data_IF_604303897699
#
_entry.id   IF_604303897699
#
_cell.length_a   1.000
_cell.length_b   1.000
_cell.length_c   1.000
_cell.angle_alpha   90.00
_cell.angle_beta   90.00
_cell.angle_gamma   90.00
#
_symmetry.space_group_name_H-M   'P 1'
#
loop_
_entity.id
_entity.type
_entity.pdbx_description
1 polymer ?
#
# COMPACT_ATOMS: atom_id res chain seq x y z
N UNK A 1 21.68 -28.04 0.01
CA UNK A 1 22.05 -27.32 0.94
C UNK A 1 21.24 -25.89 1.27
N UNK A 2 20.40 -26.41 1.60
CA UNK A 2 19.71 -24.65 1.95
C UNK A 2 20.16 -23.80 2.19
N UNK A 3 20.90 -23.06 1.47
CA UNK A 3 21.29 -21.76 2.25
C UNK A 3 20.03 -21.25 3.05
N UNK A 4 19.99 -20.83 4.41
CA UNK A 4 19.11 -20.36 5.12
C UNK A 4 19.52 -18.78 4.75
N UNK A 5 18.55 -18.39 4.34
CA UNK A 5 18.51 -16.82 4.16
C UNK A 5 18.61 -16.19 5.44
N UNK A 6 19.49 -14.88 5.44
CA UNK A 6 19.83 -14.47 6.56
C UNK A 6 19.94 -12.79 6.59
N UNK A 7 19.89 -12.04 7.69
CA UNK A 7 20.21 -10.44 7.69
C UNK A 7 21.43 -9.83 6.75
N UNK A 8 22.30 -10.56 6.99
CA UNK A 8 23.77 -10.15 6.36
C UNK A 8 23.32 -10.41 4.86
N UNK A 9 23.30 -11.90 4.89
CA UNK A 9 23.54 -12.21 3.28
C UNK A 9 22.44 -11.21 2.16
N UNK A 10 20.81 -10.88 3.09
CA UNK A 10 19.96 -9.76 1.98
C UNK A 10 20.61 -8.39 2.19
N UNK A 11 20.90 -7.98 3.16
CA UNK A 11 21.63 -6.91 3.53
C UNK A 11 22.71 -6.53 2.10
N UNK A 12 23.52 -7.60 2.11
CA UNK A 12 24.67 -7.38 0.82
C UNK A 12 24.20 -7.75 -0.52
N UNK A 13 23.06 -8.21 -0.82
CA UNK A 13 22.81 -8.58 -2.05
C UNK A 13 21.35 -7.83 -2.47
N UNK A 14 20.96 -7.16 -1.52
CA UNK A 14 19.16 -6.90 -2.16
C UNK A 14 19.22 -5.41 -2.69
N UNK A 15 20.16 -4.21 -2.79
CA UNK A 15 20.88 -3.74 -3.85
C UNK A 15 22.28 -3.13 -4.11
N UNK A 16 22.54 -2.47 -4.84
CA UNK A 16 23.97 -2.24 -5.42
C UNK A 16 24.98 -1.56 -4.03
N UNK A 17 26.07 -1.90 -4.19
CA UNK A 17 27.22 -1.68 -3.35
C UNK A 17 27.08 0.23 -2.75
N UNK A 18 26.47 0.88 -4.09
CA UNK A 18 26.63 2.51 -4.03
C UNK A 18 25.48 2.88 -3.84
N UNK A 19 24.12 2.04 -3.53
CA UNK A 19 22.96 2.52 -2.84
C UNK A 19 22.80 1.86 -1.55
N UNK A 20 23.69 1.07 -0.85
CA UNK A 20 23.72 0.23 0.59
C UNK A 20 23.93 1.46 1.32
N UNK A 21 24.13 2.22 1.65
CA UNK A 21 23.54 3.98 2.28
C UNK A 21 22.23 4.16 2.89
N UNK A 22 21.36 3.71 1.45
CA UNK A 22 19.98 4.27 1.70
C UNK A 22 19.59 2.85 1.73
N UNK A 23 19.72 1.97 2.14
CA UNK A 23 19.13 0.66 2.03
C UNK A 23 18.19 0.55 3.23
N UNK A 24 16.90 0.41 3.43
CA UNK A 24 16.76 -0.22 4.54
C UNK A 24 16.57 -1.50 5.24
N UNK A 25 17.09 -1.54 6.56
CA UNK A 25 17.29 -3.01 7.14
C UNK A 25 15.63 -4.22 7.00
N UNK A 26 16.12 -4.91 6.48
CA UNK A 26 14.98 -6.20 6.68
C UNK A 26 15.83 -6.66 7.34
N UNK A 27 14.22 -7.76 8.39
CA UNK A 27 14.66 -8.28 8.90
C UNK A 27 13.49 -9.50 9.53
N UNK A 28 12.95 -9.37 7.91
CA UNK A 28 11.63 -11.01 7.93
C UNK A 28 11.95 -11.36 6.11
N UNK A 29 10.89 -12.44 6.30
CA UNK A 29 11.57 -13.06 4.61
C UNK A 29 9.75 -13.85 4.86
N UNK A 30 8.85 -13.16 4.56
CA UNK A 30 7.26 -14.25 4.92
C UNK A 30 6.87 -14.63 3.67
N UNK A 31 6.91 -16.17 2.80
CA UNK A 31 6.84 -16.91 2.01
C UNK A 31 5.17 -17.58 2.39
N UNK A 32 4.37 -16.71 1.82
CA UNK A 32 2.85 -17.05 1.48
C UNK A 32 2.14 -18.27 1.15
N UNK A 33 3.43 -18.94 0.51
CA UNK A 33 3.10 -19.83 -0.39
C UNK A 33 3.94 -21.14 0.24
N UNK A 34 4.63 -21.21 1.29
CA UNK A 34 5.26 -22.08 1.86
C UNK A 34 6.09 -23.26 0.96
N UNK A 35 6.90 -22.21 0.00
CA UNK A 35 7.59 -22.72 -1.45
C UNK A 35 6.80 -23.92 -2.03
N UNK A 36 5.48 -23.76 -1.84
CA UNK A 36 4.74 -24.26 -3.24
C UNK A 36 4.21 -23.80 -4.27
N UNK A 37 4.94 -23.82 -4.79
CA UNK A 37 4.52 -23.46 -6.68
C UNK A 37 3.11 -23.95 -7.43
N UNK A 38 2.91 -25.10 -6.65
CA UNK A 38 2.72 -26.78 -7.20
C UNK A 38 2.80 -26.92 -9.17
N UNK A 39 1.65 -26.52 -10.28
CA UNK A 39 1.49 -26.69 -10.66
C UNK A 39 2.06 -25.22 -11.93
N UNK A 40 2.11 -24.06 -11.24
CA UNK A 40 2.49 -22.70 -11.76
C UNK A 40 3.86 -22.40 -11.70
N UNK A 41 4.04 -21.58 -13.14
CA UNK A 41 5.22 -20.78 -13.32
C UNK A 41 4.94 -19.30 -13.40
N UNK A 42 6.33 -18.82 -12.72
CA UNK A 42 6.00 -17.67 -13.06
C UNK A 42 6.44 -16.61 -14.14
N UNK A 43 5.53 -15.59 -14.55
CA UNK A 43 4.97 -15.54 -15.93
C UNK A 43 6.23 -15.13 -16.43
N UNK A 44 6.77 -14.64 -18.23
CA UNK A 44 7.45 -14.04 -18.50
C UNK A 44 6.80 -12.97 -19.33
N UNK A 45 7.28 -11.55 -18.65
CA UNK A 45 6.76 -10.64 -18.82
C UNK A 45 7.83 -9.17 -19.62
N UNK A 46 7.43 -8.71 -20.72
CA UNK A 46 8.29 -7.32 -21.19
C UNK A 46 8.34 -6.50 -20.81
N UNK A 47 7.44 -6.32 -19.60
CA UNK A 47 7.28 -4.99 -18.48
C UNK A 47 8.53 -5.06 -17.99
N UNK A 48 9.47 -6.35 -17.70
CA UNK A 48 10.45 -6.13 -16.57
C UNK A 48 11.82 -5.53 -17.71
N UNK A 49 11.64 -5.44 -18.90
CA UNK A 49 12.28 -5.20 -20.16
C UNK A 49 11.93 -3.11 -19.72
N UNK A 50 10.87 -3.07 -20.03
CA UNK A 50 10.29 -1.67 -20.46
C UNK A 50 11.16 -0.98 -18.47
N UNK A 51 10.84 -1.71 -17.92
CA UNK A 51 11.30 -1.09 -16.44
C UNK A 51 12.66 -0.75 -16.33
N UNK A 52 13.53 -2.16 -16.59
CA UNK A 52 15.34 -1.97 -16.95
C UNK A 52 15.50 -0.65 -17.40
N UNK A 53 15.18 -0.67 -19.09
CA UNK A 53 15.51 0.16 -20.28
C UNK A 53 14.90 1.94 -19.69
N UNK A 54 14.47 1.83 -18.39
CA UNK A 54 13.51 2.87 -18.27
C UNK A 54 12.67 3.98 -19.19
N UNK A 55 11.98 3.07 -20.35
CA UNK A 55 11.79 3.30 -21.46
C UNK A 55 9.96 4.17 -20.92
N UNK A 56 9.46 4.15 -19.78
CA UNK A 56 8.20 4.74 -19.60
C UNK A 56 8.60 6.51 -19.28
N UNK A 57 10.14 6.62 -18.83
CA UNK A 57 10.39 8.34 -18.51
C UNK A 57 10.82 8.93 -19.52
N UNK A 58 10.56 10.49 -19.35
CA UNK A 58 11.14 10.99 -20.29
C UNK A 58 12.30 11.32 -20.23
N UNK A 59 12.94 10.98 -21.50
CA UNK A 59 14.66 11.09 -21.33
C UNK A 59 15.29 9.75 -20.58
N UNK A 60 14.82 8.99 -19.90
CA UNK A 60 15.11 7.51 -19.33
C UNK A 60 15.95 7.89 -18.20
N UNK A 61 15.91 9.11 -17.38
CA UNK A 61 15.89 9.61 -16.32
C UNK A 61 15.46 9.19 -14.85
N UNK A 62 15.88 8.30 -14.26
CA UNK A 62 15.57 7.77 -12.82
C UNK A 62 15.39 8.78 -12.18
N UNK A 63 14.27 8.74 -11.28
CA UNK A 63 14.39 9.49 -9.51
C UNK A 63 15.28 9.11 -9.11
N UNK A 64 16.05 10.85 -8.39
CA UNK A 64 17.27 10.56 -7.41
C UNK A 64 16.15 10.00 -6.16
N UNK A 65 15.64 10.10 -6.06
CA UNK A 65 15.02 9.63 -4.67
C UNK A 65 14.46 8.38 -4.43
N UNK A 66 14.83 7.32 -5.14
CA UNK A 66 14.49 5.98 -5.35
C UNK A 66 15.95 5.21 -5.32
N UNK A 67 15.85 4.21 -4.75
CA UNK A 67 16.70 2.94 -5.24
C UNK A 67 16.18 1.69 -5.98
N UNK A 68 17.19 0.79 -6.55
CA UNK A 68 16.69 -0.46 -7.11
C UNK A 68 16.31 -1.30 -6.04
N UNK A 69 15.52 -2.00 -6.17
CA UNK A 69 15.78 -3.72 -4.78
C UNK A 69 15.71 -4.60 -5.52
N UNK A 70 16.71 -5.42 -5.38
CA UNK A 70 16.61 -7.34 -6.22
C UNK A 70 16.49 -8.09 -5.20
N UNK A 71 14.66 -8.39 -5.15
CA UNK A 71 13.87 -9.57 -3.93
C UNK A 71 15.17 -10.97 -4.38
N UNK A 72 14.92 -11.30 -5.70
CA UNK A 72 15.24 -12.26 -5.82
C UNK A 72 16.68 -12.60 -5.85
N UNK A 73 17.70 -11.41 -6.18
CA UNK A 73 18.71 -11.76 -5.50
C UNK A 73 19.62 -12.12 -4.29
N UNK A 74 18.86 -11.42 -3.68
CA UNK A 74 18.41 -11.39 -2.28
C UNK A 74 18.35 -12.93 -1.30
N UNK A 75 17.78 -13.59 -2.62
CA UNK A 75 16.59 -15.10 -2.13
C UNK A 75 15.84 -14.86 -1.44
N UNK A 76 15.19 -13.67 -1.49
CA UNK A 76 13.87 -13.19 -0.77
C UNK A 76 12.60 -14.16 -1.37
N UNK A 77 11.91 -14.64 -0.59
CA UNK A 77 10.50 -15.53 -1.26
C UNK A 77 9.68 -14.45 -2.86
N UNK A 78 9.73 -14.78 -3.49
CA UNK A 78 9.43 -13.74 -4.79
C UNK A 78 8.28 -14.11 -5.87
N UNK A 79 7.45 -14.37 -5.65
CA UNK A 79 5.59 -14.88 -5.96
C UNK A 79 5.09 -13.36 -7.07
N UNK A 80 6.03 -13.40 -7.96
CA UNK A 80 5.58 -12.51 -8.65
C UNK A 80 6.48 -12.41 -10.36
N UNK A 81 5.46 -12.35 -11.39
CA UNK A 81 6.80 -11.94 -12.64
C UNK A 81 7.26 -10.67 -13.07
N UNK A 82 6.78 -10.05 -11.97
CA UNK A 82 7.75 -8.39 -12.13
C UNK A 82 8.94 -8.48 -11.02
N UNK A 83 9.65 -8.04 -11.74
CA UNK A 83 10.78 -8.52 -11.29
C UNK A 83 11.66 -7.07 -10.32
N UNK A 84 10.95 -5.60 -10.70
CA UNK A 84 11.46 -4.20 -10.67
C UNK A 84 11.16 -3.76 -9.21
N UNK A 85 11.81 -3.94 -7.88
CA UNK A 85 11.20 -2.92 -6.80
C UNK A 85 12.49 -1.89 -6.76
N UNK A 86 11.49 -1.04 -6.06
CA UNK A 86 12.49 0.69 -5.47
C UNK A 86 12.29 0.69 -4.37
N UNK A 87 12.71 1.40 -3.28
CA UNK A 87 12.73 2.09 -2.23
C UNK A 87 13.52 3.43 -2.29
N UNK A 88 12.29 4.20 -1.53
CA UNK A 88 13.05 5.95 -1.53
C UNK A 88 14.33 5.82 -0.26
N UNK A 89 15.14 6.62 -0.70
CA UNK A 89 16.54 7.43 -0.09
C UNK A 89 16.18 8.04 1.33
N UNK A 90 14.82 8.42 1.23
CA UNK A 90 14.41 9.33 2.30
C UNK A 90 13.53 9.19 3.65
N UNK A 91 14.06 7.65 3.76
CA UNK A 91 13.16 6.91 4.21
C UNK A 91 13.27 6.98 5.77
N UNK A 92 14.55 7.39 6.72
CA UNK A 92 15.11 8.30 7.85
C UNK A 92 14.12 8.90 8.28
N UNK A 93 13.80 9.95 7.48
CA UNK A 93 13.00 11.36 7.42
C UNK A 93 11.81 11.06 7.51
N UNK A 94 11.13 10.07 6.88
CA UNK A 94 9.74 9.86 6.92
C UNK A 94 9.45 8.80 8.25
N UNK A 95 10.96 8.25 8.88
CA UNK A 95 10.24 7.34 9.67
C UNK A 95 10.47 7.96 11.00
N UNK A 96 11.26 9.07 10.99
CA UNK A 96 11.46 9.90 12.17
C UNK A 96 10.02 11.05 12.19
N UNK A 97 9.35 11.78 11.40
CA UNK A 97 8.18 12.40 11.35
C UNK A 97 6.93 11.30 11.52
N UNK A 98 6.88 9.90 11.20
CA UNK A 98 5.60 9.20 11.40
C UNK A 98 6.17 8.94 13.34
N UNK A 99 7.19 8.55 13.49
CA UNK A 99 7.70 8.58 15.19
C UNK A 99 6.89 9.73 15.53
N UNK A 100 6.92 11.19 15.58
CA UNK A 100 6.74 12.12 16.04
C UNK A 100 5.44 12.22 15.75
N UNK A 101 4.42 12.21 14.96
CA UNK A 101 3.00 11.92 14.79
C UNK A 101 2.10 11.07 15.53
N UNK A 102 3.04 9.88 15.91
CA UNK A 102 2.66 8.59 16.40
C UNK A 102 2.64 9.29 18.13
N UNK A 103 4.21 9.67 18.34
CA UNK A 103 4.02 10.11 20.13
C UNK A 103 3.04 11.51 20.29
N UNK A 104 3.16 12.42 18.98
CA UNK A 104 2.02 13.45 18.93
C UNK A 104 0.28 12.58 19.35
N UNK A 105 0.12 11.99 18.73
CA UNK A 105 -0.97 11.45 19.07
C UNK A 105 -1.33 10.32 20.56
N UNK A 106 -0.04 9.75 20.36
CA UNK A 106 -0.02 9.13 21.75
C UNK A 106 0.03 9.90 23.41
N UNK A 107 0.46 11.09 22.93
CA UNK A 107 0.64 12.18 24.31
C UNK A 107 -0.72 13.13 24.56
N UNK A 108 -1.67 13.69 23.68
CA UNK A 108 -2.72 14.43 23.39
C UNK A 108 -3.86 13.83 24.71
N UNK A 109 -3.93 14.03 25.34
CA UNK A 109 -4.96 13.46 26.52
C UNK A 109 -6.23 14.15 26.06
N UNK A 110 -6.69 14.63 24.96
CA UNK A 110 -7.80 14.73 24.90
C UNK A 110 -8.53 13.83 23.39
N UNK A 111 -7.33 12.94 23.33
CA UNK A 111 -7.07 11.39 22.48
C UNK A 111 -7.43 10.33 22.89
N UNK A 112 -7.65 10.20 24.48
CA UNK A 112 -7.33 9.07 24.98
C UNK A 112 -9.67 8.48 25.27
N UNK A 113 -10.30 9.10 24.44
CA UNK A 113 -11.79 8.79 24.34
C UNK A 113 -12.18 8.68 23.22
N UNK A 114 -11.11 9.02 22.62
CA UNK A 114 -11.52 8.74 20.96
C UNK A 114 -11.03 7.15 20.29
N UNK A 115 -12.03 6.50 20.16
CA UNK A 115 -11.83 5.15 19.26
C UNK A 115 -11.36 5.05 18.08
N UNK A 116 -10.44 4.27 18.34
CA UNK A 116 -9.71 3.64 16.80
C UNK A 116 -10.02 2.15 16.58
N UNK A 117 -9.20 1.57 16.21
CA UNK A 117 -9.25 -0.14 15.46
C UNK A 117 -9.31 -1.01 16.77
N UNK A 118 -10.25 -1.86 17.15
CA UNK A 118 -10.23 -2.63 17.76
C UNK A 118 -11.00 -2.33 19.06
N UNK A 119 -11.09 -1.50 19.56
CA UNK A 119 -11.90 -0.61 20.75
C UNK A 119 -10.57 -0.27 21.44
N UNK A 120 -9.33 -0.36 20.50
CA UNK A 120 -9.00 0.88 21.44
C UNK A 120 -8.77 2.89 21.63
N UNK A 121 -8.20 3.31 21.96
CA UNK A 121 -8.32 4.47 21.36
C UNK A 121 -7.44 5.44 20.58
N UNK A 122 -7.40 5.62 19.78
CA UNK A 122 -6.13 6.58 19.38
C UNK A 122 -4.78 6.89 19.27
N UNK A 123 -4.93 7.28 20.91
CA UNK A 123 -3.70 7.15 21.85
C UNK A 123 -2.73 6.10 22.51
N UNK A 124 -3.62 5.06 22.41
CA UNK A 124 -3.34 3.44 23.04
C UNK A 124 -3.15 2.89 21.49
N UNK A 125 -3.60 2.95 20.32
CA UNK A 125 -3.40 2.68 19.02
C UNK A 125 -1.47 3.25 19.18
N UNK A 126 -1.60 4.79 18.51
CA UNK A 126 -0.11 5.21 18.34
C UNK A 126 0.76 4.85 19.59
N UNK A 127 0.38 4.93 20.88
CA UNK A 127 1.63 4.49 21.77
C UNK A 127 1.63 2.81 21.70
N UNK A 128 1.07 1.54 20.95
CA UNK A 128 0.79 0.64 20.39
C UNK A 128 1.84 0.42 19.65
N UNK A 129 1.80 1.23 18.38
CA UNK A 129 2.65 0.91 17.43
C UNK A 129 4.13 1.49 17.58
N UNK A 130 3.98 2.65 18.86
CA UNK A 130 5.71 3.10 18.91
C UNK A 130 6.27 1.43 19.63
N UNK A 131 5.42 0.90 20.43
CA UNK A 131 5.98 -0.22 21.30
C UNK A 131 6.75 -1.32 20.63
N UNK A 132 5.76 -1.68 19.38
CA UNK A 132 5.87 -2.52 18.52
C UNK A 132 6.94 -2.59 17.52
N UNK A 133 7.69 -1.66 17.07
CA UNK A 133 8.61 -1.53 16.61
C UNK A 133 8.35 -1.35 15.22
N UNK A 134 7.68 -0.37 14.96
CA UNK A 134 6.86 0.88 13.55
C UNK A 134 7.88 0.34 12.17
N UNK A 135 9.09 -0.03 12.33
CA UNK A 135 9.90 -0.05 11.14
C UNK A 135 9.53 -1.31 10.30
N UNK A 136 9.15 -2.03 11.56
CA UNK A 136 8.93 -3.57 10.68
C UNK A 136 7.95 -3.86 10.15
N UNK A 137 6.97 -2.64 10.93
CA UNK A 137 5.13 -2.86 10.07
C UNK A 137 4.86 -2.30 9.41
N UNK A 138 4.13 -1.49 9.65
CA UNK A 138 3.60 -1.24 8.22
C UNK A 138 4.13 0.15 7.60
N UNK A 139 4.47 1.06 8.26
CA UNK A 139 5.41 2.36 7.65
C UNK A 139 5.96 1.81 6.89
N UNK A 140 6.16 0.85 6.48
CA UNK A 140 7.17 0.27 4.86
C UNK A 140 6.26 0.53 4.00
N UNK A 141 5.28 0.70 4.26
CA UNK A 141 4.75 1.09 2.56
C UNK A 141 4.74 2.40 1.87
N UNK A 142 4.76 3.54 2.65
CA UNK A 142 5.10 4.69 2.11
C UNK A 142 6.55 4.73 1.46
N UNK A 143 7.39 3.92 1.62
CA UNK A 143 8.61 4.14 1.18
C UNK A 143 8.90 3.11 0.08
N UNK A 144 8.09 2.11 -0.13
CA UNK A 144 8.41 1.01 -0.96
C UNK A 144 7.27 1.01 -1.82
N UNK A 145 5.96 1.88 -1.53
CA UNK A 145 4.90 2.01 -2.26
C UNK A 145 4.63 3.55 -3.01
N UNK A 146 5.86 4.65 -2.87
CA UNK A 146 6.07 5.91 -3.40
C UNK A 146 7.58 6.01 -3.10
N UNK A 147 8.14 5.01 -4.00
CA UNK A 147 9.88 5.25 -3.96
C UNK A 147 10.59 6.59 -4.79
N UNK A 148 9.58 7.29 -5.82
CA UNK A 148 10.29 8.60 -5.41
C UNK A 148 9.69 9.40 -5.42
N UNK A 149 9.33 9.73 -4.34
CA UNK A 149 8.62 11.14 -3.42
C UNK A 149 9.66 11.48 -2.64
N UNK A 150 9.56 12.77 -3.06
CA UNK A 150 10.98 13.78 -2.58
C UNK A 150 10.67 13.39 -1.44
N UNK A 151 11.56 13.89 -0.66
CA UNK A 151 11.38 14.32 0.86
C UNK A 151 10.44 14.40 1.54
N UNK A 152 9.47 15.75 1.18
CA UNK A 152 8.66 16.37 1.87
C UNK A 152 7.27 15.54 1.57
N UNK A 153 7.01 14.63 0.75
CA UNK A 153 6.24 14.36 0.22
C UNK A 153 6.13 12.94 0.94
N UNK A 154 7.27 11.83 1.06
CA UNK A 154 7.12 10.66 1.25
C UNK A 154 6.93 11.34 3.16
N UNK A 155 7.04 12.33 3.32
CA UNK A 155 6.90 12.34 5.27
C UNK A 155 5.10 12.55 5.27
N UNK A 156 4.49 13.36 4.28
CA UNK A 156 3.15 13.95 3.84
C UNK A 156 2.45 12.18 3.77
N UNK A 157 3.11 11.59 2.93
CA UNK A 157 2.75 10.01 2.10
C UNK A 157 2.13 9.29 3.73
N UNK A 158 3.62 9.29 4.66
CA UNK A 158 3.32 8.65 6.36
C UNK A 158 2.60 8.90 6.92
N UNK A 159 2.09 10.35 7.37
CA UNK A 159 1.12 10.56 7.64
C UNK A 159 -0.60 10.39 7.49
N UNK A 160 -0.42 10.16 5.81
CA UNK A 160 -1.55 9.77 5.43
C UNK A 160 -1.49 8.32 5.76
N UNK A 161 -0.86 7.77 5.31
CA UNK A 161 -0.34 5.85 5.75
C UNK A 161 -1.04 6.05 7.39
N UNK A 162 -0.81 6.60 8.35
CA UNK A 162 -1.26 6.75 9.89
C UNK A 162 -2.82 6.81 9.57
N UNK A 163 -3.12 8.15 8.68
CA UNK A 163 -4.80 8.19 8.95
C UNK A 163 -5.05 7.04 8.45
N UNK A 164 -5.16 5.80 7.11
CA UNK A 164 -5.50 4.70 6.89
C UNK A 164 -5.36 3.63 7.45
N UNK A 165 -4.30 3.64 8.29
CA UNK A 165 -4.28 2.26 9.38
C UNK A 165 -5.37 2.68 10.88
N UNK A 166 -5.04 4.15 10.69
CA UNK A 166 -5.78 4.70 12.49
C UNK A 166 -7.39 4.22 12.11
N UNK A 167 -7.90 4.40 10.79
CA UNK A 167 -9.48 4.54 10.24
C UNK A 167 -9.85 2.93 9.69
N UNK A 168 -8.72 2.27 9.51
CA UNK A 168 -8.83 0.96 8.76
C UNK A 168 -9.52 -0.31 9.73
N UNK A 169 -10.55 -1.04 9.05
CA UNK A 169 -11.91 -1.63 9.71
C UNK A 169 -12.19 -1.09 10.75
N UNK A 170 -13.08 0.21 10.86
CA UNK A 170 -13.70 1.12 11.29
C UNK A 170 -15.27 0.95 11.26
N UNK A 171 -15.64 0.00 10.34
CA UNK A 171 -16.75 -0.48 10.07
C UNK A 171 -16.78 -2.33 10.37
N UNK A 172 -15.51 -2.80 11.09
CA UNK A 172 -16.11 -3.44 12.08
C UNK A 172 -16.25 -3.60 13.32
N UNK A 173 -16.24 -2.19 13.99
CA UNK A 173 -16.46 -1.97 15.35
C UNK A 173 -17.86 -1.67 15.81
N UNK A 174 -18.61 -2.00 16.57
CA UNK A 174 -20.28 -2.16 16.98
C UNK A 174 -20.59 -0.88 17.14
N UNK A 175 -20.56 0.38 17.09
CA UNK A 175 -20.65 1.63 17.85
C UNK A 175 -20.78 2.58 17.10
N UNK A 176 -21.97 2.56 15.69
CA UNK A 176 -22.24 3.75 14.88
C UNK A 176 -21.69 5.12 15.35
N UNK A 177 -22.74 5.49 17.05
CA UNK A 177 -22.49 6.54 16.99
C UNK A 177 -21.01 7.27 17.64
N UNK A 178 -20.07 6.97 17.93
CA UNK A 178 -19.22 7.28 18.25
C UNK A 178 -18.12 7.19 17.15
N UNK A 179 -18.25 6.18 16.47
CA UNK A 179 -17.71 6.32 15.12
C UNK A 179 -18.43 7.80 14.33
N UNK A 180 -19.49 8.22 14.16
CA UNK A 180 -19.79 9.46 13.70
C UNK A 180 -19.15 10.61 14.17
N UNK A 181 -19.04 10.77 15.11
CA UNK A 181 -17.91 11.71 15.76
C UNK A 181 -16.77 12.35 15.47
N UNK A 182 -16.16 11.44 15.56
CA UNK A 182 -14.86 11.16 15.43
C UNK A 182 -14.06 11.58 13.71
N UNK A 183 -15.44 10.48 12.82
CA UNK A 183 -15.13 10.47 11.29
C UNK A 183 -16.15 11.88 11.13
N UNK A 184 -17.17 12.56 11.82
CA UNK A 184 -16.80 14.39 11.45
C UNK A 184 -15.62 14.91 11.29
N UNK A 185 -14.91 14.81 12.66
CA UNK A 185 -14.03 15.44 13.15
C UNK A 185 -13.15 15.72 11.71
N UNK A 186 -12.07 14.50 11.75
CA UNK A 186 -11.36 14.09 10.66
C UNK A 186 -11.54 14.72 9.53
N UNK A 187 -13.30 14.54 8.91
CA UNK A 187 -13.06 14.33 7.57
C UNK A 187 -13.79 15.87 7.34
N UNK A 188 -14.31 16.30 8.33
CA UNK A 188 -14.35 17.93 7.85
C UNK A 188 -12.63 18.56 7.86
N UNK A 189 -11.46 18.26 8.57
CA UNK A 189 -10.47 18.85 8.72
C UNK A 189 -9.68 18.28 7.05
N UNK A 190 -9.71 17.54 6.93
CA UNK A 190 -8.93 17.06 5.71
C UNK A 190 -10.00 17.57 4.23
N UNK A 191 -11.19 17.94 4.34
CA UNK A 191 -11.84 18.85 3.29
C UNK A 191 -11.06 20.12 3.31
N UNK A 192 -10.48 20.26 2.01
CA UNK A 192 -9.80 21.25 1.23
C UNK A 192 -10.21 22.35 1.50
N UNK A 193 -11.62 22.69 1.56
CA UNK A 193 -12.43 23.81 1.13
C UNK A 193 -12.56 24.39 2.47
N UNK A 194 -12.72 23.62 3.74
CA UNK A 194 -12.92 24.15 5.04
C UNK A 194 -11.89 23.72 6.30
N UNK A 195 -10.56 23.98 5.26
CA UNK A 195 -9.20 24.49 6.34
C UNK A 195 -8.87 25.57 7.30
N UNK A 196 -10.40 26.07 7.62
CA UNK A 196 -9.76 27.59 8.21
C UNK A 196 -11.60 27.62 8.87
N UNK A 197 -12.52 26.89 8.76
CA UNK A 197 -13.86 27.13 9.42
C UNK A 197 -13.89 27.43 10.85
N UNK A 198 -12.95 26.12 11.53
CA UNK A 198 -13.25 26.52 12.88
C UNK A 198 -11.70 26.09 13.30
N UNK A 199 -11.63 27.30 14.18
CA UNK A 199 -10.37 26.73 15.70
C UNK A 199 -9.53 25.48 15.83
N UNK A 200 -8.35 24.99 15.42
CA UNK A 200 -8.35 24.06 16.52
C UNK A 200 -8.58 23.92 17.81
N UNK A 201 -8.94 22.90 18.17
CA UNK A 201 -9.73 23.01 19.45
C UNK A 201 -8.33 21.34 20.07
N UNK A 202 -7.64 20.89 19.07
CA UNK A 202 -6.94 19.75 20.24
C UNK A 202 -5.32 19.77 19.26
N UNK A 203 -5.05 19.01 20.37
CA UNK A 203 -3.13 19.27 19.49
C UNK A 203 -3.28 18.46 18.31
N UNK A 204 -4.40 17.04 18.37
CA UNK A 204 -4.42 16.72 17.24
C UNK A 204 -4.96 17.26 16.00
N UNK A 205 -6.17 18.26 15.76
CA UNK A 205 -6.33 18.86 14.80
C UNK A 205 -5.59 19.64 14.30
N UNK A 206 -4.80 20.58 15.09
CA UNK A 206 -3.61 21.08 14.91
C UNK A 206 -2.97 20.34 14.02
N UNK A 207 -2.39 19.38 14.38
CA UNK A 207 -1.54 18.27 13.20
C UNK A 207 -2.29 18.17 12.23
N UNK A 208 -3.52 17.67 11.94
CA UNK A 208 -4.36 17.06 10.41
C UNK A 208 -3.92 18.56 10.18
N UNK A 209 -4.53 19.89 10.44
CA UNK A 209 -4.79 21.28 9.78
C UNK A 209 -3.34 21.20 9.06
N UNK A 210 -2.18 21.25 9.95
CA UNK A 210 -0.91 21.96 9.51
C UNK A 210 -0.45 20.53 8.59
N UNK A 211 -0.41 19.23 8.24
CA UNK A 211 -0.79 18.30 6.91
C UNK A 211 -1.12 18.44 5.89
N UNK A 212 -2.46 18.90 6.44
CA UNK A 212 -3.14 19.33 5.24
C UNK A 212 -2.93 20.63 4.61
N UNK A 213 -2.56 21.93 5.09
CA UNK A 213 -2.10 22.96 4.85
C UNK A 213 -0.74 22.37 3.40
N UNK A 214 0.16 21.84 4.30
CA UNK A 214 1.59 21.44 3.58
C UNK A 214 1.26 20.98 2.32
N UNK A 215 0.34 19.78 1.93
CA UNK A 215 -0.44 19.15 0.81
C UNK A 215 -0.45 20.22 0.09
N UNK A 216 -1.48 20.90 0.42
CA UNK A 216 -1.97 22.33 -0.13
C UNK A 216 -0.95 23.09 -0.87
N UNK A 217 -0.57 23.40 -0.15
CA UNK A 217 0.93 24.10 -0.47
C UNK A 217 2.06 23.79 -1.21
N UNK A 218 2.28 22.68 -1.60
CA UNK A 218 2.88 21.79 -2.21
C UNK A 218 1.96 21.94 -3.85
N UNK A 219 0.58 22.00 -3.60
CA UNK A 219 0.19 21.65 -4.99
C UNK A 219 0.11 22.98 -5.46
N UNK A 220 -0.15 24.38 -4.54
CA UNK A 220 0.09 25.85 -5.33
C UNK A 220 1.66 25.84 -5.85
N UNK A 221 2.61 25.37 -4.81
CA UNK A 221 3.99 25.70 -5.35
C UNK A 221 4.05 25.07 -6.85
N UNK A 222 3.77 23.69 -7.03
CA UNK A 222 3.81 22.86 -8.02
C UNK A 222 2.87 23.35 -9.74
N UNK A 223 1.52 24.39 -9.20
CA UNK A 223 0.69 24.19 -9.93
C UNK A 223 -0.28 23.22 -10.58
N UNK A 224 -0.70 22.27 -9.73
CA UNK A 224 -0.91 21.25 -9.74
C UNK A 224 -2.24 20.84 -8.12
N UNK A 225 -2.99 19.74 -8.34
CA UNK A 225 -3.82 19.52 -7.57
C UNK A 225 -3.84 17.97 -6.42
N UNK A 226 -2.94 17.53 -7.36
CA UNK A 226 -2.26 16.24 -6.71
C UNK A 226 -2.60 16.05 -5.13
N UNK A 227 -2.25 16.77 -4.26
CA UNK A 227 -2.54 16.86 -2.71
C UNK A 227 -3.87 17.00 -2.37
N UNK A 228 -4.77 18.29 -2.64
CA UNK A 228 -6.48 17.93 -2.61
C UNK A 228 -6.68 16.85 -3.19
N UNK A 229 -6.12 16.25 -4.34
CA UNK A 229 -7.15 15.08 -4.98
C UNK A 229 -6.89 13.85 -3.66
N UNK A 230 -5.88 13.79 -2.94
CA UNK A 230 -5.06 12.93 -2.41
C UNK A 230 -5.84 12.57 -1.25
N UNK A 231 -6.69 14.02 -0.57
CA UNK A 231 -6.74 14.22 0.54
C UNK A 231 -8.26 13.86 0.51
N UNK A 232 -8.94 14.23 -0.73
CA UNK A 232 -10.48 13.61 -1.20
C UNK A 232 -10.88 12.05 -1.08
N UNK A 233 -9.56 11.39 -1.75
CA UNK A 233 -9.93 9.90 -2.20
C UNK A 233 -9.66 9.33 -0.44
N UNK A 234 -8.62 10.36 0.20
CA UNK A 234 -8.84 9.66 1.63
C UNK A 234 -10.32 9.61 2.55
N UNK A 235 -10.47 11.02 2.32
CA UNK A 235 -12.32 11.35 2.88
C UNK A 235 -13.36 10.00 1.68
N UNK A 236 -13.04 9.83 0.51
CA UNK A 236 -13.60 8.96 0.25
C UNK A 236 -14.04 7.56 0.62
N UNK A 237 -12.63 6.90 1.46
CA UNK A 237 -11.91 5.66 2.08
C UNK A 237 -12.89 5.71 2.86
N UNK A 238 -13.31 6.64 4.04
CA UNK A 238 -13.62 6.77 5.26
C UNK A 238 -15.40 6.59 5.04
N UNK A 239 -15.80 6.90 4.26
CA UNK A 239 -17.17 6.91 3.77
C UNK A 239 -17.55 5.99 2.94
N UNK A 240 -16.99 4.75 2.86
CA UNK A 240 -17.22 3.71 2.24
C UNK A 240 -18.22 2.48 3.03
N UNK A 241 -18.93 2.08 1.81
CA UNK A 241 -20.06 1.19 2.57
C UNK A 241 -19.70 -0.56 3.08
N UNK A 242 -20.20 -0.78 3.95
CA UNK A 242 -20.02 -1.85 4.53
C UNK A 242 -19.90 -2.73 3.92
N UNK A 243 -19.02 -4.08 4.05
CA UNK A 243 -19.11 -5.28 3.18
C UNK A 243 -20.84 -5.72 2.35
N UNK A 244 -21.21 -6.12 1.16
CA UNK A 244 -22.08 -6.93 1.14
C UNK A 244 -22.21 -8.43 1.63
N UNK A 245 -23.41 -8.78 2.24
CA UNK A 245 -23.43 -10.16 2.64
C UNK A 245 -23.08 -11.35 2.21
N UNK A 246 -23.53 -11.16 0.65
CA UNK A 246 -22.41 -12.28 0.00
C UNK A 246 -22.11 -11.24 -1.65
N UNK A 247 -21.38 -12.25 -2.54
CA UNK A 247 -21.05 -12.06 -3.60
C UNK A 247 -21.25 -13.10 -4.96
N UNK A 248 -21.66 -12.64 -6.04
CA UNK A 248 -22.62 -13.73 -6.79
C UNK A 248 -21.28 -13.73 -7.52
N UNK A 249 -20.49 -13.53 -7.97
CA UNK A 249 -18.95 -13.51 -9.00
C UNK A 249 -18.03 -13.02 -8.04
N UNK A 250 -16.68 -13.09 -8.28
CA UNK A 250 -14.81 -12.75 -8.02
C UNK A 250 -14.71 -11.36 -8.50
N UNK A 251 -15.64 -11.04 -9.72
CA UNK A 251 -15.68 -9.40 -10.44
C UNK A 251 -16.69 -8.79 -9.36
N UNK A 252 -17.69 -9.29 -8.95
CA UNK A 252 -18.28 -8.92 -8.16
C UNK A 252 -17.72 -8.23 -6.39
N UNK A 253 -17.08 -9.15 -6.19
CA UNK A 253 -16.05 -8.72 -4.98
C UNK A 253 -14.98 -7.82 -5.02
N UNK A 254 -14.47 -8.09 -6.34
CA UNK A 254 -13.16 -7.44 -6.17
C UNK A 254 -13.55 -5.90 -6.92
N UNK A 255 -14.78 -5.65 -7.44
CA UNK A 255 -15.55 -4.37 -7.25
C UNK A 255 -15.35 -3.76 -5.71
N UNK A 256 -15.92 -4.34 -4.76
CA UNK A 256 -15.97 -4.42 -3.65
C UNK A 256 -14.39 -3.96 -2.69
N UNK A 257 -13.84 -4.84 -3.57
CA UNK A 257 -12.50 -4.80 -3.15
C UNK A 257 -11.49 -3.89 -2.74
N UNK A 258 -11.75 -3.28 -4.36
CA UNK A 258 -11.06 -2.32 -4.65
C UNK A 258 -11.00 -0.54 -3.74
N UNK A 259 -12.72 -0.91 -3.23
CA UNK A 259 -13.20 0.29 -2.29
C UNK A 259 -12.25 0.12 -1.09
N UNK A 260 -12.38 -1.17 -0.30
CA UNK A 260 -11.96 -2.03 0.62
C UNK A 260 -10.49 -1.62 0.73
N UNK A 261 -9.64 -2.06 -0.17
CA UNK A 261 -8.28 -1.80 -0.41
C UNK A 261 -7.87 -0.36 -0.49
N UNK A 262 -8.58 0.38 -0.06
CA UNK A 262 -7.99 1.58 -0.56
C UNK A 262 -7.50 2.13 -1.59
N UNK A 263 -7.74 1.27 -3.18
CA UNK A 263 -7.32 1.41 -4.57
C UNK A 263 -7.48 3.18 -4.90
N UNK A 264 -8.07 3.65 -4.52
CA UNK A 264 -8.25 4.98 -5.17
C UNK A 264 -7.62 5.81 -3.90
N UNK A 265 -7.26 6.00 -3.22
CA UNK A 265 -6.08 6.59 -2.55
C UNK A 265 -4.72 6.36 -2.32
N UNK A 266 -4.47 4.66 -2.81
CA UNK A 266 -2.84 4.17 -3.29
C UNK A 266 -3.00 4.99 -5.06
N UNK A 267 -3.78 5.13 -5.54
CA UNK A 267 -3.62 5.98 -7.10
C UNK A 267 -3.52 7.20 -6.49
N UNK A 268 -4.27 7.81 -5.61
CA UNK A 268 -4.19 9.41 -5.19
C UNK A 268 -2.59 9.66 -4.69
N UNK A 269 -1.94 8.32 -4.06
CA UNK A 269 0.01 8.88 -3.16
C UNK A 269 0.83 8.49 -4.37
N UNK A 270 0.52 7.94 -5.63
CA UNK A 270 1.09 7.70 -6.65
C UNK A 270 1.11 9.27 -7.07
N UNK A 271 0.17 10.11 -7.37
CA UNK A 271 -0.37 10.99 -8.17
C UNK A 271 0.62 12.15 -7.71
N UNK A 272 0.26 12.16 -5.77
CA UNK A 272 1.09 13.27 -5.58
C UNK A 272 2.69 12.84 -4.81
N UNK A 273 3.44 11.92 -5.17
CA UNK A 273 4.61 11.24 -4.69
C UNK A 273 5.19 11.58 -6.12
N UNK A 274 4.66 11.61 -7.27
CA UNK A 274 5.08 12.19 -8.56
C UNK A 274 5.16 13.60 -8.94
N UNK A 275 4.10 14.44 -7.99
CA UNK A 275 3.86 15.74 -8.63
C UNK A 275 3.03 15.67 -10.00
N UNK A 276 2.38 14.79 -9.79
CA UNK A 276 1.72 14.45 -11.40
C UNK A 276 0.39 14.95 -10.88
N UNK A 277 -0.03 15.43 -12.19
CA UNK A 277 -1.74 16.07 -12.84
C UNK A 277 -2.49 14.84 -13.67
N UNK A 278 -2.06 13.68 -13.89
CA UNK A 278 -2.60 12.66 -14.42
C UNK A 278 -4.13 12.80 -13.50
N UNK A 279 -5.12 12.60 -14.84
CA UNK A 279 -6.66 12.17 -14.18
C UNK A 279 -6.62 10.96 -14.33
N UNK A 280 -6.40 10.40 -13.47
CA UNK A 280 -6.39 8.38 -13.25
C UNK A 280 -7.54 7.85 -13.73
N UNK A 281 -8.72 8.88 -13.64
CA UNK A 281 -10.32 7.90 -14.00
C UNK A 281 -10.26 8.45 -15.57
N UNK A 282 -9.19 8.98 -16.48
CA UNK A 282 -10.01 9.43 -17.77
C UNK A 282 -10.03 7.79 -18.43
N UNK A 283 -10.67 7.96 -18.96
CA UNK A 283 -11.55 6.72 -19.98
C UNK A 283 -10.56 5.57 -20.73
N UNK A 284 -9.55 6.72 -21.37
CA UNK A 284 -8.19 5.47 -21.71
C UNK A 284 -7.26 4.52 -20.68
N UNK A 285 -7.22 5.06 -19.82
CA UNK A 285 -6.85 4.69 -18.86
C UNK A 285 -7.42 3.69 -17.91
N UNK A 286 -8.56 3.47 -18.04
CA UNK A 286 -9.73 2.51 -16.96
C UNK A 286 -9.73 1.41 -17.18
N UNK A 287 -8.99 0.23 -18.23
CA UNK A 287 -8.72 -0.70 -18.50
C UNK A 287 -7.15 -1.39 -17.53
N UNK A 288 -6.39 -0.09 -18.02
CA UNK A 288 -5.34 -0.29 -16.94
C UNK A 288 -5.43 -0.60 -15.51
N UNK A 289 -6.10 0.80 -14.90
CA UNK A 289 -6.17 0.78 -13.84
C UNK A 289 -6.91 -0.29 -13.02
N UNK A 290 -8.01 -0.81 -13.99
CA UNK A 290 -8.79 -1.66 -13.21
C UNK A 290 -8.00 -2.84 -13.16
N UNK A 291 -7.16 -3.50 -14.02
CA UNK A 291 -5.87 -4.41 -14.02
C UNK A 291 -5.03 -4.31 -12.35
N UNK A 292 -4.85 -2.63 -12.83
CA UNK A 292 -3.79 -2.75 -11.44
C UNK A 292 -4.06 -2.79 -10.09
N UNK A 293 -5.33 -2.30 -9.77
CA UNK A 293 -6.16 -2.22 -8.98
C UNK A 293 -6.60 -3.51 -8.73
N UNK A 294 -7.12 -4.79 -9.26
CA UNK A 294 -7.26 -6.28 -8.94
C UNK A 294 -5.54 -6.83 -8.78
N UNK A 295 -4.56 -6.01 -9.45
CA UNK A 295 -3.20 -6.69 -9.08
C UNK A 295 -3.05 -6.54 -7.37
N UNK A 296 -3.25 -5.14 -7.29
CA UNK A 296 -2.97 -4.74 -5.61
C UNK A 296 -3.66 -5.45 -4.66
N UNK A 297 -4.94 -5.20 -4.72
CA UNK A 297 -6.07 -6.37 -4.10
C UNK A 297 -5.68 -7.64 -3.94
N UNK A 298 -5.46 -8.07 -4.97
CA UNK A 298 -5.18 -10.04 -4.63
C UNK A 298 -3.88 -9.84 -4.55
N UNK A 299 -2.70 -8.80 -4.42
CA UNK A 299 -1.59 -9.39 -3.78
C UNK A 299 -1.66 -9.78 -2.52
N UNK A 300 -2.40 -8.27 -1.87
CA UNK A 300 -2.85 -7.81 -0.61
C UNK A 300 -3.49 -9.23 0.08
N UNK A 301 -4.50 -10.08 -0.22
CA UNK A 301 -5.21 -10.62 0.12
C UNK A 301 -4.33 -12.49 0.13
N UNK A 302 -3.46 -12.67 -0.94
CA UNK A 302 -2.61 -13.84 -1.02
C UNK A 302 -1.22 -13.75 0.22
N UNK A 303 -1.04 -12.57 0.68
CA UNK A 303 -0.46 -12.38 1.54
C UNK A 303 -0.56 -12.09 2.58
N UNK A 304 -2.13 -11.92 3.27
CA UNK A 304 -2.98 -11.20 4.43
C UNK A 304 -3.79 -12.62 4.88
N UNK A 305 -4.27 -13.59 3.72
CA UNK A 305 -4.84 -14.80 3.96
C UNK A 305 -4.38 -15.54 5.65
N UNK A 306 -3.54 -15.85 5.33
CA UNK A 306 -3.29 -16.90 7.02
C UNK A 306 -3.66 -15.82 8.54
N UNK A 307 -3.39 -14.67 8.32
CA UNK A 307 -3.37 -13.60 9.09
C UNK A 307 -5.41 -13.43 9.32
N UNK A 308 -5.28 -13.02 8.66
CA UNK A 308 -6.79 -12.49 8.08
C UNK A 308 -8.32 -14.04 8.90
N UNK A 309 -7.81 -15.38 8.39
CA UNK A 309 -8.50 -16.52 8.56
C UNK A 309 -8.31 -17.26 9.87
N UNK A 310 -6.76 -16.36 10.17
CA UNK A 310 -6.59 -16.29 11.97
C UNK A 310 -7.45 -15.87 12.54
N UNK A 311 -7.68 -14.54 12.24
CA UNK A 311 -8.22 -13.31 13.25
C UNK A 311 -9.95 -13.43 12.74
N UNK A 312 -10.23 -14.23 11.93
CA UNK A 312 -11.62 -14.46 11.69
C UNK A 312 -12.22 -16.02 12.38
N UNK A 313 -11.43 -16.97 12.46
CA UNK A 313 -11.50 -18.10 12.96
C UNK A 313 -11.37 -17.95 14.67
N UNK A 314 -10.47 -16.97 15.39
CA UNK A 314 -10.53 -16.64 16.51
C UNK A 314 -11.44 -15.24 17.11
N UNK A 315 -12.54 -15.18 16.11
CA UNK A 315 -13.58 -14.14 15.91
C UNK A 315 -13.26 -12.86 16.70
N UNK A 316 -11.72 -12.32 16.34
CA UNK A 316 -11.63 -10.73 16.67
C UNK A 316 -12.08 -10.19 15.36
N UNK A 317 -12.22 -10.32 14.29
CA UNK A 317 -12.76 -9.85 13.19
C UNK A 317 -14.31 -9.96 12.85
N UNK A 318 -15.37 -9.77 12.59
CA UNK A 318 -16.65 -9.89 11.79
C UNK A 318 -16.81 -10.16 10.33
N UNK A 319 -15.51 -9.65 9.23
CA UNK A 319 -15.93 -10.41 8.47
C UNK A 319 -14.92 -11.48 7.50
N UNK A 320 -15.07 -12.27 6.96
CA UNK A 320 -13.52 -12.63 6.13
C UNK A 320 -13.27 -11.92 4.66
N UNK A 321 -13.08 -10.59 4.39
CA UNK A 321 -12.64 -10.47 3.30
C UNK A 321 -11.71 -10.55 2.36
N UNK A 322 -11.74 -11.67 2.00
CA UNK A 322 -10.33 -12.42 1.48
C UNK A 322 -10.54 -13.10 -0.23
N UNK A 323 -10.14 -12.68 -1.00
CA UNK A 323 -9.76 -13.17 -1.99
C UNK A 323 -10.01 -14.24 -2.73
N UNK A 324 -9.16 -15.37 -1.61
CA UNK A 324 -8.91 -16.99 -1.35
C UNK A 324 -9.99 -17.01 -0.48
N UNK A 325 -10.68 -16.57 -0.10
CA UNK A 325 -12.02 -17.26 0.32
C UNK A 325 -13.40 -17.65 -0.57
N UNK A 326 -13.09 -16.06 -1.15
CA UNK A 326 -13.97 -16.20 -2.37
C UNK A 326 -13.93 -16.71 -2.83
N UNK A 327 -12.54 -16.88 -3.99
CA UNK A 327 -11.82 -17.95 -4.83
C UNK A 327 -12.93 -19.47 -4.22
N UNK A 328 -12.44 -19.83 -3.37
CA UNK A 328 -13.06 -21.00 -2.53
C UNK A 328 -14.37 -21.34 -3.35
N UNK A 329 -15.08 -20.63 -2.72
CA UNK A 329 -16.70 -20.60 -3.01
C UNK A 329 -16.78 -20.35 -4.34
N UNK A 330 -16.49 -19.60 -5.19
CA UNK A 330 -16.94 -19.49 -6.57
C UNK A 330 -16.88 -20.81 -7.11
N UNK A 331 -15.86 -21.25 -6.90
CA UNK A 331 -15.09 -22.03 -7.86
C UNK A 331 -15.53 -23.56 -7.56
N UNK A 332 -15.70 -23.79 -6.03
CA UNK A 332 -15.93 -24.94 -5.39
C UNK A 332 -15.04 -25.88 -5.04
N UNK A 333 -14.09 -25.37 -4.53
CA UNK A 333 -12.79 -26.10 -4.69
C UNK A 333 -12.82 -26.83 -3.08
N UNK A 334 -12.16 -27.68 -2.94
CA UNK A 334 -12.04 -28.72 -1.62
C UNK A 334 -11.39 -28.23 -0.48
N UNK A 335 -10.46 -27.38 -0.75
CA UNK A 335 -9.46 -26.64 0.23
C UNK A 335 -9.13 -24.91 0.12
N UNK A 336 -8.53 -24.83 1.55
CA UNK A 336 -7.91 -22.78 1.32
C UNK A 336 -6.50 -23.14 0.89
N UNK A 337 -6.37 -24.03 0.43
CA UNK A 337 -4.43 -23.99 0.00
C UNK A 337 -4.90 -24.09 -1.49
N UNK A 338 -5.54 -24.83 -2.32
CA UNK A 338 -5.74 -25.07 -3.48
C UNK A 338 -6.85 -23.98 -3.88
N UNK A 339 -7.42 -23.37 -3.35
CA UNK A 339 -7.97 -22.14 -3.24
C UNK A 339 -6.69 -20.58 -3.14
N UNK A 340 -5.30 -20.77 -2.40
CA UNK A 340 -4.33 -19.91 -2.29
C UNK A 340 -3.66 -20.11 -3.37
N UNK A 341 -3.66 -21.32 -4.32
CA UNK A 341 -3.08 -21.34 -5.64
C UNK A 341 -3.92 -21.19 -6.49
N UNK A 342 -5.00 -21.28 -6.52
CA UNK A 342 -5.91 -20.50 -7.55
C UNK A 342 -5.63 -18.91 -7.77
N UNK A 343 -5.73 -18.40 -6.38
CA UNK A 343 -5.78 -17.28 -6.42
C UNK A 343 -4.17 -16.63 -7.14
N UNK A 344 -3.38 -17.12 -6.54
CA UNK A 344 -2.12 -16.65 -6.83
C UNK A 344 -2.04 -16.81 -9.25
N UNK A 345 -2.59 -17.96 -9.47
CA UNK A 345 -2.94 -18.35 -10.52
C UNK A 345 -3.68 -17.14 -11.36
N UNK A 346 -4.78 -16.48 -10.64
CA UNK A 346 -5.27 -15.27 -11.09
C UNK A 346 -4.59 -14.14 -11.00
N UNK A 347 -3.85 -13.92 -9.65
CA UNK A 347 -2.18 -12.67 -9.89
C UNK A 347 -1.49 -12.74 -11.04
N UNK A 348 -1.29 -13.97 -11.11
CA UNK A 348 0.04 -14.56 -12.42
C UNK A 348 -0.89 -13.68 -13.67
N UNK A 349 -2.17 -14.10 -14.08
CA UNK A 349 -3.22 -13.84 -15.02
C UNK A 349 -2.98 -12.51 -15.48
N UNK A 350 -3.50 -11.80 -14.31
CA UNK A 350 -3.38 -10.60 -14.44
C UNK A 350 -2.39 -9.38 -14.55
N UNK A 351 -0.76 -10.01 -13.96
CA UNK A 351 0.58 -9.62 -14.40
C UNK A 351 0.95 -9.82 -16.14
N UNK A 352 0.29 -10.57 -16.30
CA UNK A 352 0.17 -11.03 -17.99
C UNK A 352 -0.81 -10.04 -18.82
N UNK A 353 -1.98 -9.56 -17.93
CA UNK A 353 -2.76 -8.66 -18.59
C UNK A 353 -2.13 -7.40 -18.31
N UNK A 354 -1.69 -7.09 -17.53
CA UNK A 354 -1.19 -5.71 -17.51
C UNK A 354 -0.23 -5.32 -18.58
N UNK A 355 0.72 -6.86 -18.66
CA UNK A 355 1.69 -7.02 -19.55
C UNK A 355 1.19 -6.48 -20.85
N UNK A 356 0.46 -7.16 -21.32
CA UNK A 356 -0.05 -7.04 -22.70
C UNK A 356 -0.91 -5.55 -23.05
N UNK A 357 -1.44 -5.34 -22.05
CA UNK A 357 -2.02 -4.10 -21.99
C UNK A 357 -1.85 -2.38 -22.19
N UNK A 358 -0.18 -2.42 -21.50
CA UNK A 358 0.68 -1.31 -21.34
C UNK A 358 1.51 -2.09 -22.97
N UNK A 359 1.99 -3.35 -23.76
CA UNK A 359 2.39 -3.09 -24.90
C UNK A 359 1.19 -2.64 -26.11
N UNK A 360 0.13 -2.84 -25.39
CA UNK A 360 -1.52 -2.40 -26.50
C UNK A 360 -0.98 -1.02 -26.35
N UNK A 361 -0.81 0.02 -25.14
CA UNK A 361 -1.39 1.40 -25.26
C UNK A 361 0.06 2.33 -25.90
N UNK A 362 1.51 1.35 -25.90
CA UNK A 362 2.46 1.59 -26.07
C UNK A 362 2.09 1.50 -28.22
N UNK A 363 2.25 0.18 -28.37
CA UNK A 363 1.52 0.25 -29.53
C UNK A 363 0.74 0.97 -30.58
N UNK A 364 -0.33 1.68 -29.87
CA UNK A 364 -1.03 2.57 -30.31
C UNK A 364 -0.68 4.00 -29.73
N UNK A 365 0.53 4.14 -29.41
CA UNK A 365 0.68 5.98 -28.28
C UNK A 365 -0.25 6.38 -27.94
N UNK A 366 -0.90 5.76 -27.08
CA UNK A 366 -1.92 6.08 -26.45
C UNK A 366 -1.91 6.83 -25.03
N UNK A 367 -0.35 7.14 -24.68
CA UNK A 367 -0.26 8.03 -23.41
C UNK A 367 0.57 9.37 -23.65
N UNK A 368 0.82 10.24 -23.21
CA UNK A 368 1.46 11.32 -22.79
C UNK A 368 2.52 10.58 -22.21
N UNK A 369 3.57 11.85 -21.93
CA UNK A 369 4.96 11.03 -21.56
C UNK A 369 4.72 11.43 -19.83
N UNK A 370 3.59 12.20 -19.29
CA UNK A 370 3.39 12.55 -18.04
C UNK A 370 3.07 11.13 -17.89
N UNK A 371 1.43 10.54 -18.38
CA UNK A 371 0.94 9.31 -18.37
C UNK A 371 1.81 7.91 -17.79
N UNK A 372 2.72 8.36 -19.01
CA UNK A 372 3.42 7.04 -19.00
C UNK A 372 4.84 7.37 -17.17
N UNK A 373 4.68 8.35 -17.06
CA UNK A 373 5.83 8.17 -16.05
C UNK A 373 4.36 8.07 -14.94
N UNK A 374 3.66 8.39 -14.66
CA UNK A 374 2.44 7.84 -14.09
C UNK A 374 2.31 6.28 -13.87
N UNK A 375 2.22 5.82 -15.02
CA UNK A 375 2.26 4.26 -15.25
C UNK A 375 3.68 3.43 -14.53
N UNK A 376 4.60 4.13 -15.35
CA UNK A 376 6.33 3.65 -14.00
C UNK A 376 6.08 3.91 -12.52
N UNK A 377 5.17 4.56 -12.31
CA UNK A 377 4.43 4.60 -10.63
C UNK A 377 3.72 4.01 -10.21
N UNK A 378 3.14 3.12 -10.81
CA UNK A 378 2.03 2.23 -10.66
C UNK A 378 2.69 1.34 -10.89
N UNK A 379 3.66 0.51 -11.66
CA UNK A 379 4.46 -0.57 -11.55
C UNK A 379 5.11 -0.94 -10.39
N UNK A 380 5.80 0.51 -9.72
CA UNK A 380 6.80 0.43 -8.67
C UNK A 380 6.14 0.52 -7.83
N UNK A 381 4.75 0.67 -7.47
CA UNK A 381 3.81 0.73 -6.28
C UNK A 381 3.14 -0.63 -6.68
N UNK A 382 3.01 -1.36 -7.32
CA UNK A 382 2.13 -2.26 -6.97
C UNK A 382 3.36 -3.80 -6.52
N UNK A 383 4.59 -3.40 -6.87
CA UNK A 383 5.39 -3.90 -6.66
C UNK A 383 6.42 -3.84 -5.09
N UNK A 384 6.24 -2.09 -5.10
CA UNK A 384 6.56 -2.16 -3.46
C UNK A 384 5.51 -2.23 -2.34
N UNK A 385 3.95 -2.85 -2.88
CA UNK A 385 2.86 -3.41 -2.07
C UNK A 385 3.69 -4.71 -1.71
N UNK A 386 3.84 -5.54 -3.24
CA UNK A 386 4.02 -6.92 -3.11
C UNK A 386 5.67 -7.07 -1.88
N UNK A 387 6.59 -6.41 -2.26
CA UNK A 387 7.98 -6.66 -1.69
C UNK A 387 7.42 -6.08 0.13
N UNK A 388 6.55 -5.16 0.70
CA UNK A 388 6.61 -4.94 1.81
C UNK A 388 5.94 -5.80 2.34
N UNK A 389 4.95 -6.90 1.93
CA UNK A 389 4.30 -8.31 2.02
C UNK A 389 5.11 -9.29 2.28
N UNK A 390 6.53 -9.14 1.94
CA UNK A 390 7.65 -10.19 2.17
C UNK A 390 8.28 -9.91 3.17
N UNK A 391 8.57 -8.55 3.39
CA UNK A 391 9.72 -8.03 4.72
C UNK A 391 9.15 -7.34 5.63
N UNK A 392 7.79 -7.91 5.80
CA UNK A 392 7.04 -6.91 6.77
C UNK A 392 6.89 -8.09 8.08
N UNK A 393 6.59 -7.63 9.31
CA UNK A 393 5.99 -8.46 10.47
C UNK A 393 4.94 -8.87 10.41
N UNK A 394 4.40 -7.68 9.63
CA UNK A 394 2.63 -7.93 9.82
C UNK A 394 1.55 -9.05 9.28
N UNK A 395 2.46 -9.47 8.18
CA UNK A 395 1.80 -11.20 7.86
C UNK A 395 2.24 -12.29 8.16
N UNK A 396 3.41 -12.51 8.16
CA UNK A 396 4.17 -13.86 8.50
C UNK A 396 4.79 -13.59 10.08
N UNK A 397 4.49 -12.37 10.88
CA UNK A 397 4.92 -12.59 12.17
C UNK A 397 6.11 -12.74 12.07
N UNK A 398 6.53 -13.14 13.66
CA UNK A 398 7.84 -13.61 13.87
C UNK A 398 8.31 -14.63 13.19
N UNK A 399 7.78 -15.58 12.94
CA UNK A 399 8.22 -17.23 12.42
C UNK A 399 8.82 -16.68 10.68
N UNK A 400 8.45 -15.69 10.27
CA UNK A 400 9.19 -14.81 8.84
C UNK A 400 10.41 -13.98 9.52
N UNK A 401 10.58 -13.92 10.67
CA UNK A 401 12.30 -13.63 10.82
C UNK A 401 12.85 -13.80 11.11
N UNK A 402 13.97 -13.18 9.83
CA UNK A 402 15.54 -13.18 9.39
C UNK A 402 15.87 -13.67 10.87
N UNK A 403 17.02 -14.84 10.50
CA UNK A 403 18.50 -14.85 11.41
C UNK A 403 19.46 -14.30 11.04
N UNK A 404 20.27 -13.53 12.05
CA UNK A 404 21.64 -12.61 11.91
C UNK A 404 22.62 -13.23 11.31
#
# INVERSE_FOLDING_TARGET
>A
MDSQITVSSVRDTVTSPEDAKHQFPIHYAYDHLHGKLDFLTLPQLKLNEHLRQRDFLPNRIPSEHGISIDPVAAGLPWASGVLSVRQNKHWRSALQATIDWLKAFGDAKDMDGVPSKRGRSVAEFARHELAAGLENGWFRFPIYMSPDADEQRVKLLSFANILIFLFDDFWETHDLDVVSGLHRVFITRLKPETASVDEPQTSLEKLVDAAVTEMLELDRLNNNHAGRRTLELIIGFFSRPAPPDKYESLEDFLVYRREDAAVSYVLGTIAFALNSGVDVFAPHLARLVKLWSNQISIANDVFSWEKEKRDYDEKKVLYLINTVDVCRRVLGLASHDAALTMTQALLFQIERELDNEIARLRAEDALTPEEWRFVDGMCYTMMGNMFCSVVMSRYGGEEARLRD
#
